data_IF_722076661242
#
_entry.id   IF_722076661242
#
_cell.length_a   1.000
_cell.length_b   1.000
_cell.length_c   1.000
_cell.angle_alpha   90.00
_cell.angle_beta   90.00
_cell.angle_gamma   90.00
#
_symmetry.space_group_name_H-M   'P 1'
#
loop_
_entity.id
_entity.type
_entity.pdbx_description
1 polymer ?
#
# COMPACT_ATOMS: atom_id res chain seq x y z
N UNK A 1 19.99 11.65 -1.35
CA UNK A 1 21.31 10.95 -1.26
C UNK A 1 21.61 10.97 -3.19
N UNK A 2 20.99 9.94 -4.23
CA UNK A 2 21.05 9.84 -5.69
C UNK A 2 21.19 11.24 -6.46
N UNK A 3 20.29 12.08 -5.64
CA UNK A 3 20.18 13.00 -6.29
C UNK A 3 21.22 14.03 -5.93
N UNK A 4 21.78 14.42 -5.04
CA UNK A 4 23.21 14.95 -4.71
C UNK A 4 23.89 14.33 -5.32
N UNK A 5 24.25 13.18 -5.47
CA UNK A 5 25.75 12.36 -6.05
C UNK A 5 25.68 12.74 -7.64
N UNK A 6 24.63 12.41 -8.40
CA UNK A 6 24.17 13.31 -9.52
C UNK A 6 24.53 14.53 -9.68
N UNK A 7 24.99 15.53 -9.16
CA UNK A 7 25.73 17.05 -8.30
C UNK A 7 26.50 16.99 -8.46
N UNK A 8 27.29 16.42 -7.92
CA UNK A 8 28.69 15.73 -8.10
C UNK A 8 29.15 15.34 -9.12
N UNK A 9 28.36 15.13 -10.40
CA UNK A 9 28.83 15.16 -11.56
C UNK A 9 28.72 12.93 -11.91
N UNK A 10 27.99 12.17 -11.13
CA UNK A 10 28.40 11.11 -10.74
C UNK A 10 26.99 10.30 -11.79
N UNK A 11 27.21 9.43 -12.44
CA UNK A 11 25.84 8.75 -12.89
C UNK A 11 25.34 7.90 -12.13
N UNK A 12 24.34 7.80 -11.40
CA UNK A 12 23.53 7.09 -10.22
C UNK A 12 22.85 6.05 -10.86
N UNK A 13 22.75 5.14 -10.22
CA UNK A 13 22.02 3.58 -10.62
C UNK A 13 21.41 3.27 -9.36
N UNK A 14 20.41 2.75 -9.25
CA UNK A 14 19.52 2.53 -8.31
C UNK A 14 19.26 1.25 -8.62
N UNK A 15 19.47 -0.11 -7.66
CA UNK A 15 18.75 -1.22 -7.63
C UNK A 15 18.03 -1.37 -6.66
N UNK A 16 17.02 -2.35 -7.24
CA UNK A 16 15.98 -2.57 -6.09
C UNK A 16 16.88 -3.83 -4.73
N UNK A 17 16.07 -4.15 -3.85
CA UNK A 17 17.14 -4.91 -2.80
C UNK A 17 16.63 -5.76 -3.39
N UNK A 18 15.39 -6.20 -3.40
CA UNK A 18 15.01 -7.84 -4.34
C UNK A 18 15.96 -8.20 -5.18
N UNK A 19 16.47 -7.48 -6.09
CA UNK A 19 17.51 -8.14 -7.27
C UNK A 19 19.20 -7.83 -6.82
N UNK A 20 19.45 -7.63 -5.56
CA UNK A 20 20.62 -7.62 -4.71
C UNK A 20 20.68 -8.67 -4.24
N UNK A 21 19.58 -9.37 -3.29
CA UNK A 21 19.86 -10.24 -2.35
C UNK A 21 20.31 -11.57 -2.87
N UNK A 22 19.82 -12.20 -3.92
CA UNK A 22 20.22 -13.32 -4.46
C UNK A 22 22.08 -13.35 -4.79
N UNK A 23 22.88 -12.77 -4.56
CA UNK A 23 24.05 -12.10 -4.97
C UNK A 23 24.58 -12.31 -3.37
N UNK A 24 24.03 -12.08 -2.39
CA UNK A 24 24.89 -12.60 -0.99
C UNK A 24 25.10 -13.91 -0.63
N UNK A 25 26.18 -13.53 -0.71
CA UNK A 25 26.84 -15.06 -0.43
C UNK A 25 27.02 -15.48 1.04
N UNK A 26 27.02 -14.58 2.27
CA UNK A 26 27.47 -15.39 3.59
C UNK A 26 26.27 -14.57 4.39
N UNK A 27 26.77 -14.46 5.67
CA UNK A 27 26.30 -13.64 6.88
C UNK A 27 26.67 -12.00 6.25
N UNK A 28 25.78 -11.26 6.71
CA UNK A 28 25.39 -10.40 6.23
C UNK A 28 26.81 -9.40 7.13
N UNK A 29 27.09 -8.22 5.71
CA UNK A 29 28.34 -7.12 6.86
C UNK A 29 28.64 -6.35 5.31
N UNK A 30 29.28 -5.16 5.74
CA UNK A 30 29.29 -4.39 4.57
C UNK A 30 30.08 -4.43 3.37
N UNK A 31 31.14 -4.68 3.25
CA UNK A 31 31.82 -5.88 2.11
C UNK A 31 31.05 -6.84 1.33
N UNK A 32 30.33 -7.67 1.66
CA UNK A 32 29.19 -8.55 1.41
C UNK A 32 28.20 -7.96 0.32
N UNK A 33 27.60 -6.81 1.01
CA UNK A 33 26.73 -5.79 0.53
C UNK A 33 27.05 -5.19 -0.71
N UNK A 34 28.32 -4.69 -0.82
CA UNK A 34 28.60 -3.96 -1.70
C UNK A 34 29.31 -4.84 -2.63
N UNK A 35 30.04 -5.91 -2.38
CA UNK A 35 30.22 -6.92 -3.60
C UNK A 35 28.82 -7.62 -4.28
N UNK A 36 28.10 -7.53 -3.52
CA UNK A 36 26.84 -8.39 -4.33
C UNK A 36 26.20 -6.90 -4.71
N UNK A 37 26.24 -5.88 -4.41
CA UNK A 37 25.21 -4.47 -5.38
C UNK A 37 26.35 -4.38 -6.67
N UNK A 38 27.81 -4.61 -6.56
CA UNK A 38 28.69 -4.57 -8.13
C UNK A 38 28.40 -6.20 -9.04
N UNK A 39 28.26 -7.08 -8.20
CA UNK A 39 27.58 -8.15 -8.95
C UNK A 39 26.26 -8.15 -9.46
N UNK A 40 25.67 -7.75 -8.74
CA UNK A 40 24.30 -7.11 -9.21
C UNK A 40 23.91 -6.30 -10.73
N UNK A 41 24.91 -5.23 -10.52
CA UNK A 41 24.62 -3.91 -11.07
C UNK A 41 25.50 -4.89 -12.08
N UNK A 42 26.31 -5.33 -12.86
CA UNK A 42 27.12 -5.67 -13.81
C UNK A 42 26.15 -7.21 -14.82
N UNK A 43 25.12 -7.31 -14.26
CA UNK A 43 24.06 -8.52 -14.97
C UNK A 43 23.60 -7.53 -15.84
N UNK A 44 24.02 -8.18 -17.53
CA UNK A 44 23.40 -7.26 -18.46
C UNK A 44 21.64 -7.08 -18.66
N UNK A 45 20.80 -7.91 -17.84
CA UNK A 45 19.83 -7.83 -17.45
C UNK A 45 19.04 -7.05 -16.52
N UNK A 46 20.07 -6.76 -15.47
CA UNK A 46 19.79 -5.56 -14.40
C UNK A 46 19.03 -4.73 -14.60
N UNK A 47 17.82 -4.30 -13.98
CA UNK A 47 16.90 -3.38 -13.90
C UNK A 47 17.00 -2.11 -12.69
N UNK A 48 17.43 -0.92 -13.63
CA UNK A 48 17.79 -0.17 -12.28
C UNK A 48 16.31 0.86 -12.40
N UNK A 49 16.23 1.94 -10.85
CA UNK A 49 15.04 2.60 -10.91
C UNK A 49 15.64 4.26 -10.85
N UNK A 50 14.49 4.87 -11.73
CA UNK A 50 15.10 5.97 -11.97
C UNK A 50 14.84 7.07 -10.23
N UNK A 51 15.79 7.55 -9.90
CA UNK A 51 16.12 8.58 -8.69
C UNK A 51 14.65 9.45 -8.97
N UNK A 52 14.01 9.51 -7.54
CA UNK A 52 13.06 10.48 -7.46
C UNK A 52 13.45 11.83 -7.25
N UNK A 53 12.09 12.46 -7.35
CA UNK A 53 12.35 13.99 -7.90
C UNK A 53 13.16 13.98 -6.01
N UNK A 54 12.44 15.74 -5.75
CA UNK A 54 12.66 15.73 -4.08
C UNK A 54 11.20 16.08 -3.55
N UNK A 55 10.04 16.27 -4.47
CA UNK A 55 8.90 16.18 -3.87
C UNK A 55 8.16 14.64 -3.97
N UNK A 56 8.64 13.85 -4.84
CA UNK A 56 8.13 12.36 -4.78
C UNK A 56 8.82 12.04 -4.06
N UNK A 57 9.67 12.65 -3.19
CA UNK A 57 10.46 11.82 -1.73
C UNK A 57 9.83 12.13 -0.77
N UNK A 58 9.67 13.55 -0.53
CA UNK A 58 8.62 13.83 0.42
C UNK A 58 7.47 13.20 0.44
N UNK A 59 6.51 13.40 -0.68
CA UNK A 59 5.41 12.75 -0.87
C UNK A 59 5.74 10.96 -0.09
N UNK A 60 6.62 10.25 -0.26
CA UNK A 60 6.84 8.90 -0.12
C UNK A 60 6.97 9.09 1.42
N UNK A 61 7.64 9.99 1.89
CA UNK A 61 7.65 9.93 3.86
C UNK A 61 6.47 10.07 4.16
N UNK A 62 5.20 11.48 3.67
CA UNK A 62 4.06 11.13 4.57
C UNK A 62 3.11 10.25 3.93
N UNK A 63 2.99 9.65 3.05
CA UNK A 63 2.43 7.95 2.93
C UNK A 63 3.05 7.12 4.06
N UNK A 64 4.49 7.30 4.29
CA UNK A 64 5.01 6.14 5.11
C UNK A 64 4.48 6.49 6.43
N UNK A 65 4.41 7.63 7.03
CA UNK A 65 4.24 8.48 8.46
C UNK A 65 2.58 7.89 8.82
N UNK A 66 2.43 8.36 7.51
CA UNK A 66 0.66 8.17 7.75
C UNK A 66 0.00 6.29 7.95
N UNK A 67 0.97 5.77 7.09
CA UNK A 67 0.92 4.45 7.49
C UNK A 67 1.31 3.89 8.74
N UNK A 68 2.20 4.85 9.27
CA UNK A 68 2.81 3.96 10.63
C UNK A 68 1.71 4.68 11.56
N UNK A 69 1.32 5.64 11.24
CA UNK A 69 -0.01 6.28 12.06
C UNK A 69 -1.12 5.72 12.68
N UNK A 70 -1.59 4.92 10.98
CA UNK A 70 -2.59 4.26 11.51
C UNK A 70 -2.79 2.27 11.51
N UNK A 71 -1.35 2.23 11.83
CA UNK A 71 -1.31 1.18 12.01
C UNK A 71 -0.80 1.01 13.59
N UNK A 72 -0.18 2.31 14.34
CA UNK A 72 -0.20 2.70 15.67
C UNK A 72 -1.57 2.89 16.16
N UNK A 73 -2.49 3.35 15.69
CA UNK A 73 -3.86 3.41 16.30
C UNK A 73 -4.47 1.63 15.97
N UNK A 74 -4.05 1.31 15.52
CA UNK A 74 -5.05 -0.42 14.97
C UNK A 74 -3.90 -0.64 16.48
N UNK A 75 -2.84 -0.61 16.77
CA UNK A 75 -2.68 -1.34 17.72
C UNK A 75 -2.81 -1.05 19.19
N UNK A 76 -3.10 0.77 18.86
CA UNK A 76 -3.44 1.02 20.70
C UNK A 76 -4.82 0.49 20.77
N UNK A 77 -5.88 0.26 20.05
CA UNK A 77 -7.32 -0.23 20.03
C UNK A 77 -7.38 -1.16 20.18
N UNK A 78 -6.66 -2.17 19.52
CA UNK A 78 -5.93 -3.99 19.98
C UNK A 78 -5.77 -4.33 21.57
N UNK A 79 -4.80 -3.24 21.63
CA UNK A 79 -4.15 -2.85 23.28
C UNK A 79 -5.04 -2.96 24.53
N UNK A 80 -5.95 -1.82 24.38
CA UNK A 80 -7.21 -1.38 24.68
C UNK A 80 -7.99 -2.78 24.95
N UNK A 81 -8.63 -3.52 23.85
CA UNK A 81 -9.17 -4.82 23.71
C UNK A 81 -8.67 -5.58 24.56
N UNK A 82 -7.84 -6.00 24.35
CA UNK A 82 -6.81 -7.15 24.74
C UNK A 82 -6.85 -6.48 26.71
N UNK A 83 -6.45 -5.40 27.05
CA UNK A 83 -6.64 -5.58 28.63
C UNK A 83 -8.26 -5.85 29.02
N UNK A 84 -9.34 -4.87 28.25
CA UNK A 84 -10.28 -5.48 29.03
C UNK A 84 -10.91 -6.28 28.66
N UNK A 85 -10.24 -7.75 27.89
CA UNK A 85 -10.73 -9.13 27.93
C UNK A 85 -10.06 -9.87 28.70
N UNK A 86 -8.90 -9.30 29.64
CA UNK A 86 -8.53 -9.81 30.77
C UNK A 86 -8.70 -9.14 32.02
N UNK A 87 -9.71 -8.94 31.92
CA UNK A 87 -10.83 -8.43 33.03
C UNK A 87 -12.25 -8.93 33.00
N UNK A 88 -12.53 -10.22 31.94
CA UNK A 88 -13.67 -10.80 31.51
C UNK A 88 -14.66 -9.78 30.46
N UNK A 89 -14.06 -8.80 30.00
CA UNK A 89 -15.05 -7.53 29.45
C UNK A 89 -14.76 -7.66 27.78
N UNK A 90 -15.89 -8.57 27.58
CA UNK A 90 -15.34 -9.22 25.99
C UNK A 90 -16.79 -7.52 25.39
N UNK A 91 -15.80 -6.75 23.93
CA UNK A 91 -16.65 -5.90 23.55
C UNK A 91 -16.33 -6.51 21.99
N UNK A 92 -17.12 -5.93 20.75
CA UNK A 92 -16.36 -5.86 19.27
C UNK A 92 -15.13 -5.20 19.28
N UNK A 93 -14.56 -5.92 18.48
CA UNK A 93 -13.18 -5.34 18.22
C UNK A 93 -13.21 -3.87 17.47
N UNK A 94 -12.33 -3.02 17.13
CA UNK A 94 -12.45 -2.20 16.60
C UNK A 94 -12.92 -1.00 17.45
N UNK A 95 -13.68 0.10 16.44
CA UNK A 95 -13.71 1.24 16.86
C UNK A 95 -15.13 1.01 17.99
N UNK A 96 -15.75 -0.37 18.27
CA UNK A 96 -16.42 -0.61 19.51
C UNK A 96 -16.14 0.07 20.66
N UNK A 97 -15.00 -0.44 21.11
CA UNK A 97 -13.69 -0.03 21.80
C UNK A 97 -13.66 1.24 22.46
N UNK A 98 -13.42 1.85 21.15
CA UNK A 98 -13.24 3.55 21.16
C UNK A 98 -14.43 3.75 22.24
N UNK A 99 -15.61 3.77 21.00
CA UNK A 99 -16.81 4.63 21.19
C UNK A 99 -17.21 4.22 22.96
N UNK A 100 -17.32 3.33 23.32
CA UNK A 100 -18.02 2.36 24.49
C UNK A 100 -17.09 2.83 25.59
N UNK A 101 -15.96 3.82 25.36
CA UNK A 101 -15.06 2.94 26.93
C UNK A 101 -15.69 3.39 28.27
N UNK A 102 -16.13 5.00 27.97
CA UNK A 102 -16.87 5.44 28.84
C UNK A 102 -17.76 4.75 29.58
N UNK A 103 -18.25 4.34 28.48
CA UNK A 103 -19.84 3.47 29.44
C UNK A 103 -19.24 2.02 30.28
N UNK A 104 -18.37 1.40 29.66
CA UNK A 104 -17.43 0.56 30.23
C UNK A 104 -16.95 0.76 31.61
N UNK A 105 -16.58 1.86 31.46
CA UNK A 105 -15.85 2.52 32.42
C UNK A 105 -16.79 2.76 34.22
N UNK A 106 -18.22 2.90 33.57
CA UNK A 106 -19.20 3.38 34.39
C UNK A 106 -19.80 1.59 34.81
N UNK A 107 -19.94 1.11 33.82
CA UNK A 107 -20.66 -0.28 33.78
C UNK A 107 -19.79 -1.08 34.76
N UNK A 108 -18.58 -1.52 35.33
CA UNK A 108 -17.55 -2.51 35.10
C UNK A 108 -16.67 -2.02 36.90
N UNK A 109 -16.51 -2.28 37.44
CA UNK A 109 -15.57 -2.30 38.57
C UNK A 109 -14.41 -3.02 38.28
N UNK A 110 -13.52 -1.46 37.51
CA UNK A 110 -12.44 -1.82 37.30
C UNK A 110 -11.25 -1.33 38.62
N UNK A 111 -10.06 -1.85 38.10
CA UNK A 111 -9.17 -1.40 39.51
C UNK A 111 -9.12 -0.12 39.03
N UNK A 112 -8.70 1.41 40.07
CA UNK A 112 -8.76 2.51 39.44
C UNK A 112 -7.21 2.94 38.60
N UNK A 113 -6.57 1.77 38.65
CA UNK A 113 -5.24 2.30 37.83
C UNK A 113 -5.01 1.98 36.57
N UNK A 114 -5.87 0.25 36.40
CA UNK A 114 -7.21 0.33 34.76
C UNK A 114 -7.15 1.09 33.93
N UNK A 115 -8.21 2.01 35.12
CA UNK A 115 -9.31 2.86 34.43
C UNK A 115 -8.66 3.95 33.47
N UNK A 116 -7.61 4.65 34.68
CA UNK A 116 -6.75 5.47 34.41
C UNK A 116 -5.46 5.22 32.74
N UNK A 117 -5.34 3.78 32.96
CA UNK A 117 -4.37 3.64 31.84
C UNK A 117 -5.55 3.56 31.02
N UNK A 118 -6.04 3.05 30.66
CA UNK A 118 -7.57 2.71 29.41
C UNK A 118 -7.96 4.36 28.72
N UNK A 119 -8.32 5.06 29.70
CA UNK A 119 -8.59 6.31 29.61
C UNK A 119 -6.96 7.15 28.92
N UNK A 120 -5.68 6.94 29.02
CA UNK A 120 -4.42 7.47 28.31
C UNK A 120 -4.32 6.55 27.53
N UNK A 121 -4.68 5.53 27.14
CA UNK A 121 -4.65 5.06 25.61
C UNK A 121 -6.10 5.55 24.82
N UNK A 122 -7.06 5.73 25.16
CA UNK A 122 -8.34 6.69 24.33
C UNK A 122 -7.87 7.82 23.97
N UNK A 123 -6.92 8.85 24.90
CA UNK A 123 -6.69 9.86 24.56
C UNK A 123 -5.56 9.51 23.22
N UNK A 124 -4.36 8.72 23.84
CA UNK A 124 -3.61 8.57 22.62
C UNK A 124 -4.41 7.71 21.35
N UNK A 125 -5.32 7.69 21.43
CA UNK A 125 -5.89 7.29 20.00
C UNK A 125 -6.30 8.28 19.15
N UNK A 126 -7.06 9.07 19.82
CA UNK A 126 -7.56 10.70 19.64
C UNK A 126 -6.21 11.49 18.95
N UNK A 127 -5.10 11.42 19.72
CA UNK A 127 -4.53 11.97 19.40
C UNK A 127 -3.74 11.96 17.77
N UNK A 128 -3.48 10.39 17.73
CA UNK A 128 -3.60 9.72 16.65
C UNK A 128 -4.29 9.63 15.15
N UNK A 129 -5.43 10.04 15.84
CA UNK A 129 -6.99 10.79 14.68
C UNK A 129 -6.59 11.88 13.95
N UNK A 130 -5.95 12.99 15.14
CA UNK A 130 -5.71 14.36 14.90
C UNK A 130 -4.36 14.50 13.61
N UNK A 131 -3.58 13.11 13.99
CA UNK A 131 -2.49 13.58 13.27
C UNK A 131 -2.22 12.94 11.77
N UNK A 132 -3.11 11.82 11.64
CA UNK A 132 -3.48 11.28 10.82
C UNK A 132 -4.36 12.00 9.52
N UNK A 133 -4.94 12.54 10.43
CA UNK A 133 -6.04 14.21 9.42
C UNK A 133 -5.45 14.91 8.46
N UNK A 134 -4.43 15.34 10.05
CA UNK A 134 -3.69 16.22 9.40
C UNK A 134 -2.50 16.09 8.12
N UNK A 135 -1.89 14.81 8.46
CA UNK A 135 -1.19 14.52 7.31
C UNK A 135 -2.19 14.14 5.86
N UNK A 136 -3.03 13.37 5.93
CA UNK A 136 -4.51 13.31 5.01
C UNK A 136 -4.77 14.53 4.20
N UNK A 137 -4.73 15.90 4.91
CA UNK A 137 -4.92 17.23 4.28
C UNK A 137 -4.20 17.61 3.64
N UNK A 138 -2.65 17.58 4.32
CA UNK A 138 -1.30 17.71 3.56
C UNK A 138 -1.36 17.08 2.25
N UNK A 139 -1.55 15.67 2.10
CA UNK A 139 -1.35 14.88 0.90
C UNK A 139 -2.96 15.34 -0.14
N UNK A 140 -3.72 15.66 0.39
CA UNK A 140 -5.08 16.25 -0.67
C UNK A 140 -4.72 17.74 -1.18
N UNK A 141 -3.54 18.47 -0.30
CA UNK A 141 -3.17 20.17 -0.68
C UNK A 141 -2.21 19.65 -2.03
N UNK A 142 -1.36 18.95 -1.30
CA UNK A 142 -0.32 18.76 -3.12
C UNK A 142 -1.37 17.68 -3.84
N UNK A 143 -2.41 17.10 -3.99
CA UNK A 143 -2.96 16.54 -5.00
C UNK A 143 -3.50 17.22 -5.92
N UNK A 144 -4.16 18.30 -4.99
CA UNK A 144 -4.63 19.55 -6.15
C UNK A 144 -3.77 20.11 -7.50
N UNK A 145 -2.61 20.05 -7.12
CA UNK A 145 -1.73 20.37 -8.33
C UNK A 145 -0.94 19.33 -9.13
N UNK A 146 -1.73 18.04 -8.78
CA UNK A 146 -0.71 16.42 -9.79
C UNK A 146 -1.75 15.97 -10.59
N UNK A 147 -1.90 16.89 -11.81
CA UNK A 147 -2.89 16.26 -12.96
C UNK A 147 -3.45 14.52 -13.19
N UNK A 148 -1.59 14.14 -12.55
CA UNK A 148 -1.57 12.45 -12.77
C UNK A 148 -2.25 11.93 -11.59
N UNK A 149 -2.20 12.46 -10.26
CA UNK A 149 -2.99 12.35 -9.33
C UNK A 149 -4.21 12.89 -9.95
N UNK A 150 -4.66 13.65 -10.32
CA UNK A 150 -6.13 14.04 -10.78
C UNK A 150 -7.26 12.65 -11.89
N UNK A 151 -6.21 12.40 -13.06
CA UNK A 151 -6.69 11.67 -13.61
C UNK A 151 -6.55 10.14 -12.71
N UNK A 152 -5.74 9.85 -12.22
CA UNK A 152 -5.83 8.70 -11.14
C UNK A 152 -7.33 8.55 -10.44
N UNK A 153 -7.86 9.61 -10.03
CA UNK A 153 -8.80 9.73 -9.20
C UNK A 153 -10.42 9.32 -9.69
N UNK A 154 -10.06 9.23 -11.10
CA UNK A 154 -11.60 8.98 -11.98
C UNK A 154 -11.40 8.00 -11.88
N UNK A 155 -10.58 6.88 -11.69
CA UNK A 155 -10.56 5.03 -11.97
C UNK A 155 -11.71 5.09 -10.60
N UNK A 156 -12.58 4.21 -10.63
CA UNK A 156 -14.14 3.97 -9.81
C UNK A 156 -13.07 3.04 -8.55
N UNK A 157 -13.18 3.46 -7.36
CA UNK A 157 -12.44 2.88 -6.07
C UNK A 157 -11.43 3.89 -5.86
N UNK A 158 -10.90 4.25 -6.50
CA UNK A 158 -9.58 4.84 -6.20
C UNK A 158 -9.89 6.38 -5.80
N UNK A 159 -9.49 6.33 -4.03
CA UNK A 159 -9.28 7.62 -3.33
C UNK A 159 -8.25 8.31 -3.34
N UNK A 160 -8.15 9.40 -2.85
CA UNK A 160 -7.28 10.71 -2.64
C UNK A 160 -5.86 9.74 -2.07
N UNK A 161 -5.50 9.43 -1.04
CA UNK A 161 -4.64 8.54 -0.72
C UNK A 161 -3.94 7.73 -1.21
N UNK A 162 -4.81 6.67 -2.30
CA UNK A 162 -4.46 5.57 -3.34
C UNK A 162 -3.65 6.17 -4.37
N UNK A 163 -4.44 7.33 -5.09
CA UNK A 163 -4.21 8.42 -6.35
C UNK A 163 -2.76 9.09 -6.06
N UNK A 164 -2.45 10.00 -4.95
CA UNK A 164 -1.47 10.43 -4.83
C UNK A 164 -0.18 9.35 -4.49
N UNK A 165 -0.78 7.82 -3.84
CA UNK A 165 0.45 7.11 -3.68
C UNK A 165 0.92 6.74 -5.62
N UNK A 166 -0.13 6.51 -5.99
CA UNK A 166 -0.34 5.81 -7.18
C UNK A 166 0.97 6.67 -8.71
N UNK A 167 0.63 8.23 -8.44
CA UNK A 167 0.86 9.37 -9.00
C UNK A 167 2.61 9.10 -8.52
N UNK A 168 2.85 9.45 -7.55
CA UNK A 168 4.06 8.95 -6.24
C UNK A 168 5.36 8.04 -7.31
N UNK A 169 4.40 6.80 -7.16
CA UNK A 169 5.01 5.41 -7.59
C UNK A 169 5.38 5.41 -8.84
N UNK A 170 4.45 5.85 -9.76
CA UNK A 170 4.69 5.91 -11.38
C UNK A 170 5.71 6.57 -11.97
N UNK A 171 5.32 7.97 -11.09
CA UNK A 171 5.88 9.25 -12.38
C UNK A 171 5.16 9.40 -13.27
N UNK A 172 6.24 9.11 -14.47
CA UNK A 172 5.57 9.04 -15.72
C UNK A 172 5.19 7.65 -16.28
N UNK A 173 5.16 6.98 -15.55
CA UNK A 173 4.77 5.00 -15.89
C UNK A 173 6.07 4.98 -17.07
N UNK A 174 7.06 5.40 -17.05
CA UNK A 174 7.75 5.27 -18.20
C UNK A 174 8.97 4.27 -17.72
N UNK A 175 8.75 4.08 -16.72
CA UNK A 175 9.85 3.02 -15.53
C UNK A 175 9.59 1.68 -15.88
N UNK A 176 8.19 1.18 -16.67
CA UNK A 176 7.94 0.11 -16.81
C UNK A 176 7.20 0.06 -18.54
N UNK A 177 7.55 -1.21 -19.07
CA UNK A 177 7.32 -1.22 -20.48
C UNK A 177 5.87 -1.60 -20.74
N UNK A 178 5.51 -2.10 -20.13
CA UNK A 178 3.96 -2.24 -19.90
C UNK A 178 3.35 -2.41 -18.27
N UNK A 179 1.62 -2.29 -18.91
CA UNK A 179 0.97 -2.63 -17.81
C UNK A 179 0.75 -3.74 -16.90
N UNK A 180 1.42 -5.20 -17.23
CA UNK A 180 1.73 -5.75 -16.85
C UNK A 180 3.02 -6.10 -15.83
N UNK A 181 3.84 -5.50 -16.26
CA UNK A 181 5.12 -4.98 -15.69
C UNK A 181 5.33 -3.96 -14.57
N UNK A 182 3.75 -2.89 -14.64
CA UNK A 182 3.74 -2.57 -13.43
C UNK A 182 2.50 -3.26 -12.30
N UNK A 183 2.23 -3.77 -12.56
CA UNK A 183 1.23 -5.11 -11.94
C UNK A 183 1.83 -5.68 -11.26
N UNK A 184 2.74 -6.41 -12.31
CA UNK A 184 3.64 -7.24 -11.37
C UNK A 184 4.91 -6.92 -10.51
N UNK A 185 5.21 -5.41 -10.11
CA UNK A 185 6.20 -4.84 -9.05
C UNK A 185 5.27 -4.26 -8.22
N UNK A 186 3.90 -4.42 -8.03
CA UNK A 186 3.28 -4.30 -6.98
C UNK A 186 2.82 -5.94 -6.21
N UNK A 187 3.30 -7.02 -7.09
CA UNK A 187 3.18 -8.11 -6.57
C UNK A 187 1.36 -8.41 -6.51
N UNK A 188 0.64 -8.36 -7.30
CA UNK A 188 -0.62 -8.58 -7.50
C UNK A 188 -0.88 -9.88 -8.57
N UNK A 189 0.37 -9.85 -9.50
CA UNK A 189 0.76 -11.18 -10.48
C UNK A 189 0.36 -12.39 -9.56
N UNK A 190 -0.20 -13.51 -10.11
CA UNK A 190 0.61 -15.04 -9.63
C UNK A 190 1.65 -15.55 -9.45
N UNK A 191 1.93 -16.36 -8.79
CA UNK A 191 3.56 -16.56 -8.73
C UNK A 191 3.18 -18.01 -9.70
N UNK A 192 4.55 -17.65 -10.22
CA UNK A 192 4.38 -18.85 -11.40
C UNK A 192 5.61 -20.22 -10.47
N UNK A 193 5.73 -21.32 -10.43
CA UNK A 193 6.18 -22.40 -10.24
C UNK A 193 5.70 -23.24 -11.13
N UNK A 194 7.30 -23.42 -12.72
CA UNK A 194 7.57 -24.24 -13.57
C UNK A 194 8.38 -25.29 -13.50
N UNK A 195 8.20 -26.83 -13.59
CA UNK A 195 8.87 -27.83 -13.52
C UNK A 195 8.84 -28.78 -14.61
N UNK A 196 9.80 -29.25 -15.24
CA UNK A 196 9.67 -29.79 -16.88
C UNK A 196 8.49 -29.91 -17.61
N UNK A 197 8.96 -28.79 -18.04
CA UNK A 197 7.89 -27.85 -19.04
C UNK A 197 6.29 -27.62 -18.61
N UNK A 198 5.59 -28.31 -17.14
CA UNK A 198 4.42 -27.68 -16.94
C UNK A 198 4.74 -26.60 -15.92
N UNK A 199 3.64 -25.56 -16.30
CA UNK A 199 3.52 -24.23 -15.29
C UNK A 199 2.04 -24.55 -14.64
N UNK A 200 2.59 -24.24 -13.35
CA UNK A 200 1.26 -24.01 -12.03
C UNK A 200 1.50 -22.24 -11.93
N UNK A 201 0.79 -22.01 -11.88
CA UNK A 201 -0.22 -20.47 -11.27
C UNK A 201 -0.53 -20.87 -10.21
N UNK A 202 0.39 -20.24 -8.99
CA UNK A 202 -0.30 -20.15 -7.52
C UNK A 202 -0.83 -18.79 -7.25
N UNK A 203 -1.15 -18.57 -5.78
CA UNK A 203 -1.41 -17.37 -5.53
C UNK A 203 -0.91 -16.21 -5.75
N UNK A 204 -1.21 -14.61 -5.12
CA UNK A 204 -0.37 -13.47 -5.68
C UNK A 204 0.88 -14.12 -5.46
N UNK A 205 2.03 -12.81 -5.97
CA UNK A 205 3.56 -13.03 -5.75
C UNK A 205 3.89 -12.78 -4.41
N UNK A 206 3.00 -11.51 -4.01
CA UNK A 206 3.58 -10.80 -2.70
C UNK A 206 4.84 -9.89 -2.74
N UNK A 207 5.28 -10.11 -4.04
CA UNK A 207 6.11 -9.20 -4.48
C UNK A 207 6.44 -7.70 -4.01
N UNK A 208 7.24 -6.57 -3.74
CA UNK A 208 7.18 -5.21 -3.81
C UNK A 208 6.29 -4.86 -3.02
N UNK A 209 6.06 -3.58 -2.86
CA UNK A 209 5.57 -2.59 -1.97
C UNK A 209 4.21 -3.21 -1.07
N UNK A 210 3.64 -3.58 -0.39
CA UNK A 210 3.02 -4.04 0.66
C UNK A 210 2.04 -3.26 0.74
N UNK A 211 2.08 -1.47 0.86
CA UNK A 211 1.29 -0.61 1.05
C UNK A 211 0.84 -0.58 0.13
N UNK A 212 1.37 -0.02 -1.37
CA UNK A 212 0.33 -0.08 -2.75
C UNK A 212 -0.73 -1.41 -2.74
N UNK A 213 0.45 -2.47 -2.39
CA UNK A 213 -0.78 -3.32 -2.67
C UNK A 213 -2.32 -3.36 -1.88
N UNK A 214 -1.94 -3.28 -0.52
CA UNK A 214 -3.20 -3.04 0.07
C UNK A 214 -3.80 -2.14 0.05
N UNK A 215 -3.59 -1.02 -0.48
CA UNK A 215 -4.46 0.01 -1.02
C UNK A 215 -5.32 -0.37 -2.38
N UNK A 216 -4.20 -0.81 -3.20
CA UNK A 216 -5.10 -1.54 -4.42
C UNK A 216 -6.73 -2.27 -3.98
N UNK A 217 -6.03 -3.28 -2.76
CA UNK A 217 -6.75 -4.24 -2.84
C UNK A 217 -8.16 -3.73 -2.11
N UNK A 218 -7.69 -2.55 -1.54
CA UNK A 218 -8.76 -1.50 -0.52
C UNK A 218 -9.84 -0.95 -1.68
N UNK A 219 -9.25 -0.88 -2.32
CA UNK A 219 -10.23 -0.35 -3.53
C UNK A 219 -11.24 -0.57 -4.63
N UNK A 220 -10.47 -2.11 -4.67
CA UNK A 220 -11.62 -3.10 -5.73
C UNK A 220 -12.17 -3.84 -4.32
N UNK A 221 -12.36 -3.71 -3.08
CA UNK A 221 -13.20 -3.95 -2.04
C UNK A 221 -14.48 -2.78 -1.91
N UNK A 222 -13.99 -1.52 -2.36
CA UNK A 222 -15.11 -0.39 -2.22
C UNK A 222 -15.71 -0.71 -3.52
N UNK A 223 -15.13 -0.73 -4.83
CA UNK A 223 -15.57 -0.51 -6.02
C UNK A 223 -17.01 -2.17 -5.90
N UNK A 224 -16.36 -3.25 -5.51
CA UNK A 224 -17.34 -4.61 -5.48
C UNK A 224 -18.38 -4.18 -4.29
N UNK A 225 -17.95 -3.53 -3.36
CA UNK A 225 -19.42 -2.98 -2.20
C UNK A 225 -20.79 -2.46 -2.96
N UNK A 226 -19.94 -1.58 -3.75
CA UNK A 226 -20.71 -0.60 -4.66
C UNK A 226 -21.07 -1.18 -6.06
N UNK A 227 -20.84 -2.35 -6.22
CA UNK A 227 -20.83 -2.86 -7.45
C UNK A 227 -22.56 -2.81 -8.17
N UNK A 228 -23.48 -3.11 -7.55
CA UNK A 228 -24.39 -2.41 -8.48
C UNK A 228 -24.71 -1.16 -8.81
N UNK A 229 -24.41 0.18 -7.95
CA UNK A 229 -24.14 0.94 -8.62
C UNK A 229 -23.21 1.53 -9.62
N UNK A 230 -22.30 0.24 -10.35
CA UNK A 230 -21.48 0.66 -11.32
C UNK A 230 -21.89 0.04 -12.47
N UNK A 231 -21.68 0.64 -13.51
CA UNK A 231 -21.78 0.01 -14.73
C UNK A 231 -20.48 0.14 -15.66
N UNK A 232 -20.82 -0.38 -17.47
CA UNK A 232 -19.98 -0.36 -17.96
C UNK A 232 -18.94 -1.97 -17.66
N UNK A 233 -17.96 -2.08 -18.73
CA UNK A 233 -17.22 -3.02 -19.35
C UNK A 233 -16.41 -4.02 -17.80
N UNK A 234 -16.31 -2.88 -17.03
CA UNK A 234 -15.43 -3.80 -15.53
C UNK A 234 -16.48 -3.84 -14.35
N UNK A 235 -17.80 -3.43 -14.28
CA UNK A 235 -18.54 -3.87 -14.06
C UNK A 235 -19.37 -5.22 -14.55
N UNK A 236 -19.61 -5.31 -15.48
CA UNK A 236 -20.05 -6.78 -16.01
C UNK A 236 -18.66 -8.17 -15.92
N UNK A 237 -17.54 -7.53 -16.19
CA UNK A 237 -16.47 -8.33 -16.00
C UNK A 237 -16.57 -8.78 -14.16
N UNK A 238 -16.67 -8.04 -13.29
CA UNK A 238 -16.39 -7.99 -12.28
C UNK A 238 -17.53 -8.85 -11.37
N UNK A 239 -19.06 -8.70 -12.05
CA UNK A 239 -20.21 -9.57 -11.95
C UNK A 239 -19.96 -11.18 -12.36
N UNK A 240 -19.32 -10.95 -13.36
CA UNK A 240 -19.09 -12.67 -14.07
C UNK A 240 -17.91 -13.83 -13.43
N UNK A 241 -16.62 -13.03 -12.82
CA UNK A 241 -16.38 -13.78 -11.80
C UNK A 241 -16.41 -13.34 -10.45
N UNK A 242 -17.48 -12.64 -9.50
CA UNK A 242 -18.06 -13.05 -8.26
C UNK A 242 -19.11 -14.87 -8.62
N UNK A 243 -19.48 -14.50 -9.85
CA UNK A 243 -20.21 -16.04 -10.24
C UNK A 243 -19.63 -17.47 -10.01
N UNK A 244 -18.31 -17.82 -10.48
CA UNK A 244 -17.42 -18.55 -10.17
C UNK A 244 -16.27 -18.49 -9.32
N UNK A 245 -15.94 -17.43 -8.65
CA UNK A 245 -14.91 -17.23 -7.35
C UNK A 245 -15.35 -16.83 -6.32
N UNK A 246 -14.88 -17.28 -5.43
CA UNK A 246 -14.74 -16.36 -3.99
C UNK A 246 -14.58 -15.07 -3.95
N UNK A 247 -15.37 -13.92 -3.38
CA UNK A 247 -15.09 -12.91 -3.15
C UNK A 247 -13.36 -12.16 -3.25
N UNK A 248 -13.16 -12.81 -2.15
CA UNK A 248 -11.65 -12.19 -1.57
C UNK A 248 -10.76 -12.55 -3.13
N UNK A 249 -10.67 -13.55 -3.76
CA UNK A 249 -10.04 -14.26 -5.03
C UNK A 249 -10.40 -12.55 -6.09
N UNK A 250 -11.93 -12.15 -6.41
CA UNK A 250 -12.28 -11.32 -7.02
C UNK A 250 -11.59 -10.00 -6.41
N UNK A 251 -11.12 -9.71 -5.56
CA UNK A 251 -11.03 -8.51 -5.00
C UNK A 251 -8.99 -8.24 -5.56
N UNK A 252 -8.58 -9.57 -5.11
CA UNK A 252 -7.40 -9.38 -5.82
C UNK A 252 -7.10 -9.40 -7.40
N UNK A 253 -7.91 -10.25 -7.83
CA UNK A 253 -8.08 -9.94 -9.57
C UNK A 253 -8.43 -8.82 -9.93
N UNK A 254 -9.47 -8.06 -9.59
CA UNK A 254 -9.70 -6.54 -9.77
C UNK A 254 -8.65 -5.40 -9.48
N UNK A 255 -8.18 -5.83 -8.27
CA UNK A 255 -6.74 -5.20 -7.97
C UNK A 255 -5.73 -4.78 -8.51
N UNK A 256 -5.48 -6.19 -9.77
CA UNK A 256 -4.31 -6.34 -10.33
C UNK A 256 -4.26 -5.19 -12.14
N UNK A 257 -6.10 -5.51 -12.15
CA UNK A 257 -6.75 -4.81 -13.46
C UNK A 257 -6.77 -3.55 -12.86
N UNK A 258 -6.90 -3.27 -11.58
CA UNK A 258 -6.48 -1.30 -11.18
C UNK A 258 -5.10 -0.78 -11.36
N UNK A 259 -4.43 -1.79 -10.90
CA UNK A 259 -2.87 -1.36 -11.34
C UNK A 259 -2.81 -1.11 -12.89
N UNK A 260 -3.11 -2.30 -13.42
CA UNK A 260 -2.95 -2.01 -14.85
C UNK A 260 -3.53 -0.75 -15.76
N UNK A 261 -4.88 -0.33 -14.94
CA UNK A 261 -5.97 0.80 -15.34
C UNK A 261 -4.78 2.43 -14.80
N UNK A 262 -4.58 1.97 -13.89
CA UNK A 262 -3.36 3.35 -13.45
C UNK A 262 -2.21 3.23 -14.32
N UNK A 263 -1.83 2.25 -14.80
CA UNK A 263 -0.51 2.79 -15.76
C UNK A 263 -1.16 3.16 -16.82
N UNK A 264 -2.20 2.70 -17.67
CA UNK A 264 -2.75 3.11 -18.67
C UNK A 264 -3.03 4.50 -18.68
N UNK A 265 -3.71 5.13 -17.73
CA UNK A 265 -4.15 6.02 -17.01
C UNK A 265 -3.00 7.21 -17.13
N UNK A 266 -2.16 6.49 -16.48
CA UNK A 266 -0.72 7.64 -15.98
C UNK A 266 -0.03 7.78 -17.34
N UNK A 267 0.48 6.85 -18.28
CA UNK A 267 1.37 6.52 -19.44
C UNK A 267 0.49 7.54 -20.69
N UNK A 268 -0.77 7.42 -21.00
CA UNK A 268 -1.65 7.80 -21.94
C UNK A 268 -2.36 9.26 -21.51
N UNK A 269 -1.86 9.60 -20.44
CA UNK A 269 -2.67 11.10 -19.98
C UNK A 269 -4.26 11.19 -19.97
N UNK A 270 -5.05 9.96 -19.79
CA UNK A 270 -6.16 10.55 -20.35
C UNK A 270 -6.78 9.93 -18.89
N UNK A 271 -8.46 10.27 -18.73
CA UNK A 271 -9.34 10.16 -17.63
C UNK A 271 -9.86 8.48 -18.00
N UNK A 272 -10.09 8.21 -16.78
CA UNK A 272 -10.78 7.25 -17.22
C UNK A 272 -11.91 6.77 -17.82
N UNK A 273 -12.43 6.11 -18.98
CA UNK A 273 -13.64 5.73 -19.40
C UNK A 273 -14.11 4.67 -18.83
N UNK A 274 -15.53 4.09 -18.56
CA UNK A 274 -16.18 3.61 -18.29
C UNK A 274 -16.52 2.15 -19.18
#
# INVERSE_FOLDING_TARGET
MARHISQLGHQVKLISPQFVRPFVKSNKNDFIDAEAICEAASRPSMRFVTPRTEDQQAMSALHRVRDSLVRERVKTTNQMHAFLLEFGISMPRGIAVIRRLATVLEEHELPPYLARLLTRLHQHYGYLCEQIEEVEQELKSHMADDETAQRLLSIPGVGTITASLLATKLGDGKNYASSRDFAASTGLVPRQYSTGGKSTLMGISKRGDKNLRRLLVQCARVYMQRLEYQSGRLAEWVRGQLTRHHSNVVACALANKLARIAWAVTTQGTVFSK
#
